data_IF_013660993963
#
_entry.id   IF_013660993963
#
_cell.length_a   1.000
_cell.length_b   1.000
_cell.length_c   1.000
_cell.angle_alpha   90.00
_cell.angle_beta   90.00
_cell.angle_gamma   90.00
#
_symmetry.space_group_name_H-M   'P 1'
#
loop_
_entity.id
_entity.type
_entity.pdbx_description
1 polymer ?
#
# COMPACT_ATOMS: atom_id res chain seq x y z
N UNK A 1 -2.67 9.56 -8.53
CA UNK A 1 -2.53 8.81 -7.52
C UNK A 1 -1.28 8.40 -7.47
N UNK A 2 -0.11 8.16 -8.37
CA UNK A 2 1.17 7.75 -7.91
C UNK A 2 1.67 8.38 -6.34
N UNK A 3 1.54 9.80 -6.43
CA UNK A 3 2.31 10.28 -5.11
C UNK A 3 1.11 9.44 -3.98
N UNK A 4 0.25 9.34 -3.92
CA UNK A 4 -0.85 8.96 -2.81
C UNK A 4 -0.17 7.62 -2.57
N UNK A 5 -0.60 6.82 -3.70
CA UNK A 5 0.42 5.35 -3.38
C UNK A 5 1.99 5.59 -2.87
N UNK A 6 2.54 6.37 -3.12
CA UNK A 6 4.04 6.56 -2.34
C UNK A 6 3.90 6.74 -1.17
N UNK A 7 2.20 7.63 -0.85
CA UNK A 7 2.83 8.24 0.66
C UNK A 7 1.91 6.89 1.43
N UNK A 8 1.27 6.02 0.91
CA UNK A 8 0.70 4.92 1.81
C UNK A 8 1.66 3.53 2.01
N UNK A 9 2.36 3.77 1.09
CA UNK A 9 4.13 2.85 1.17
C UNK A 9 4.80 3.24 1.99
N UNK A 10 4.97 4.59 2.55
CA UNK A 10 5.96 5.19 3.35
C UNK A 10 5.03 5.37 4.61
N UNK A 11 3.82 5.13 4.80
CA UNK A 11 3.08 5.62 6.31
C UNK A 11 3.32 3.60 6.71
N UNK A 12 2.91 2.93 5.79
CA UNK A 12 2.90 1.37 5.95
C UNK A 12 4.42 0.86 6.67
N UNK A 13 6.04 1.61 5.73
CA UNK A 13 6.86 1.45 6.15
C UNK A 13 6.88 2.11 7.95
N UNK A 14 6.59 3.01 8.08
CA UNK A 14 7.17 4.15 9.32
C UNK A 14 6.14 3.35 10.64
N UNK A 15 4.59 2.51 10.11
CA UNK A 15 4.11 1.78 11.07
C UNK A 15 4.47 0.05 11.25
N UNK A 16 5.64 -0.20 10.32
CA UNK A 16 6.19 -1.45 10.46
C UNK A 16 7.29 -0.66 11.32
N UNK A 17 8.11 0.30 10.97
CA UNK A 17 9.06 0.88 12.28
C UNK A 17 9.10 0.33 13.49
N UNK A 18 7.86 1.10 13.89
CA UNK A 18 6.99 1.65 14.97
C UNK A 18 7.05 0.48 16.26
N UNK A 19 6.14 -0.40 14.96
CA UNK A 19 5.68 -2.07 15.21
C UNK A 19 7.26 -2.76 15.73
N UNK A 20 8.65 -2.51 15.18
CA UNK A 20 9.35 -3.44 15.34
C UNK A 20 10.20 -2.59 16.83
N UNK A 21 10.13 -1.28 16.72
CA UNK A 21 10.46 -0.50 18.07
C UNK A 21 9.75 -1.40 19.23
N UNK A 22 8.20 -0.99 18.87
CA UNK A 22 7.30 -1.76 20.60
C UNK A 22 8.00 -3.60 20.54
N UNK A 23 8.17 -4.05 19.40
CA UNK A 23 8.21 -5.53 20.27
C UNK A 23 9.78 -5.44 20.60
N UNK A 24 10.82 -4.50 20.18
CA UNK A 24 12.06 -4.19 20.93
C UNK A 24 12.21 -3.92 22.46
N UNK A 25 10.97 -3.38 22.57
CA UNK A 25 10.37 -2.23 24.22
C UNK A 25 9.70 -3.34 24.61
N UNK A 26 9.25 -5.14 24.56
CA UNK A 26 8.64 -5.78 24.99
C UNK A 26 7.17 -5.02 25.62
N UNK A 27 6.42 -4.17 24.04
CA UNK A 27 5.20 -3.35 24.61
C UNK A 27 4.29 -4.51 23.57
N UNK A 28 3.73 -5.39 24.11
CA UNK A 28 2.50 -6.27 23.42
C UNK A 28 1.23 -5.52 22.70
N UNK A 29 0.74 -4.70 23.81
CA UNK A 29 -0.52 -3.78 23.61
C UNK A 29 -0.26 -3.08 22.38
N UNK A 30 1.30 -2.55 22.19
CA UNK A 30 1.45 -1.53 21.04
C UNK A 30 1.35 -2.49 19.73
N UNK A 31 2.52 -3.55 20.01
CA UNK A 31 2.27 -4.18 18.47
C UNK A 31 0.93 -4.68 18.46
N UNK A 32 0.47 -5.02 19.10
CA UNK A 32 -1.20 -5.74 18.66
C UNK A 32 -2.47 -4.83 18.05
N UNK A 33 -1.83 -3.54 18.32
CA UNK A 33 -2.63 -2.21 18.42
C UNK A 33 -2.30 -2.47 16.97
N UNK A 34 -0.75 -1.66 16.48
CA UNK A 34 -0.59 -1.49 15.02
C UNK A 34 -0.99 -2.77 13.95
N UNK A 35 -0.31 -3.72 14.54
CA UNK A 35 -0.93 -5.50 13.94
C UNK A 35 -2.53 -5.22 13.16
N UNK A 36 -3.82 -4.88 14.23
CA UNK A 36 -5.29 -5.05 14.14
C UNK A 36 -5.42 -4.16 13.68
N UNK A 37 -5.55 -2.79 13.94
CA UNK A 37 -6.17 -1.62 13.46
C UNK A 37 -5.11 -0.83 12.36
N UNK A 38 -4.14 -1.14 11.92
CA UNK A 38 -3.45 0.04 10.99
C UNK A 38 -2.76 -0.83 9.68
N UNK A 39 -1.56 -1.88 10.32
CA UNK A 39 -0.98 -2.35 8.97
C UNK A 39 -1.46 -3.58 7.89
N UNK A 40 -2.84 -4.04 8.80
CA UNK A 40 -3.46 -4.98 8.04
C UNK A 40 -4.34 -4.15 7.52
N UNK A 41 -4.81 -3.18 7.64
CA UNK A 41 -5.83 -2.10 6.39
C UNK A 41 -4.54 -1.25 5.73
N UNK A 42 -3.65 -0.81 5.79
CA UNK A 42 -2.89 -0.19 5.12
C UNK A 42 -2.45 -1.03 3.98
N UNK A 43 -2.13 -2.33 4.26
CA UNK A 43 -1.98 -3.34 3.11
C UNK A 43 -3.29 -3.68 1.87
N UNK A 44 -4.49 -3.27 2.45
CA UNK A 44 -5.39 -3.61 1.77
C UNK A 44 -5.89 -2.34 0.59
N UNK A 45 -5.15 -1.05 1.54
CA UNK A 45 -5.25 0.16 0.81
C UNK A 45 -4.21 0.29 -0.31
N UNK A 46 -3.10 0.06 -0.13
CA UNK A 46 -1.66 -0.27 -1.39
C UNK A 46 -2.32 -1.22 -2.25
N UNK A 47 -2.74 -2.09 -1.80
CA UNK A 47 -2.87 -3.53 -2.55
C UNK A 47 -4.43 -2.48 -3.83
N UNK A 48 -5.40 -2.24 -3.04
CA UNK A 48 -6.82 -1.10 -4.21
C UNK A 48 -5.71 0.18 -4.95
N UNK A 49 -4.98 0.59 -4.39
CA UNK A 49 -4.38 1.81 -5.07
C UNK A 49 -3.55 1.26 -6.30
N UNK A 50 -3.03 0.29 -5.82
CA UNK A 50 -2.30 -0.15 -7.02
C UNK A 50 -2.48 -0.74 -8.19
N UNK A 51 -4.09 -1.55 -8.05
CA UNK A 51 -4.81 -2.04 -8.79
C UNK A 51 -5.70 -0.55 -9.72
N UNK A 52 -5.83 0.27 -8.72
CA UNK A 52 -6.60 1.66 -9.44
C UNK A 52 -5.31 2.29 -10.22
N UNK A 53 -4.53 1.98 -10.16
CA UNK A 53 -3.41 2.76 -11.06
C UNK A 53 -3.04 2.18 -12.64
N UNK A 54 -2.97 0.71 -12.17
CA UNK A 54 -2.96 -0.20 -13.07
C UNK A 54 -3.93 -0.06 -13.97
N UNK A 55 -4.95 -0.20 -13.70
CA UNK A 55 -6.40 -0.06 -14.65
C UNK A 55 -6.31 1.41 -14.95
N UNK A 56 -6.12 2.40 -14.12
CA UNK A 56 -5.95 4.00 -15.23
C UNK A 56 -4.85 3.91 -16.22
N UNK A 57 -3.49 3.58 -15.88
CA UNK A 57 -2.55 3.11 -16.96
C UNK A 57 -2.74 2.58 -18.13
N UNK A 58 -3.54 1.07 -18.06
CA UNK A 58 -4.53 0.96 -19.15
C UNK A 58 -4.83 1.58 -20.04
N UNK A 59 -6.02 2.18 -19.47
CA UNK A 59 -7.42 2.95 -20.24
C UNK A 59 -6.68 4.19 -21.09
N UNK A 60 -5.12 4.38 -20.60
CA UNK A 60 -4.29 5.98 -20.70
C UNK A 60 -3.46 5.18 -22.06
N UNK A 61 -3.11 4.16 -22.21
CA UNK A 61 -2.63 3.34 -22.97
C UNK A 61 -3.15 3.00 -24.54
N UNK A 62 -4.71 3.45 -24.09
CA UNK A 62 -5.59 3.27 -25.55
C UNK A 62 -5.74 1.16 -26.06
N UNK A 63 -6.92 0.86 -27.14
CA UNK A 63 -6.59 -0.64 -27.49
C UNK A 63 -5.22 -0.31 -28.45
N UNK A 64 -5.11 -2.02 -28.08
CA UNK A 64 -3.54 -2.13 -28.80
C UNK A 64 -4.25 -2.06 -29.98
N UNK A 65 -3.00 -0.84 -31.04
CA UNK A 65 -3.24 -0.92 -32.70
C UNK A 65 -2.99 -2.02 -32.77
N UNK A 66 -4.56 -2.99 -33.87
CA UNK A 66 -5.05 -3.25 -34.71
C UNK A 66 -4.02 -3.29 -35.71
N UNK A 67 -2.95 -3.66 -36.00
CA UNK A 67 -2.51 -3.97 -37.50
C UNK A 67 -2.99 -4.42 -38.29
N UNK A 68 -4.54 -3.86 -38.98
CA UNK A 68 -4.85 -4.84 -40.30
C UNK A 68 -3.69 -4.76 -41.15
N UNK A 69 -4.18 -6.50 -41.51
CA UNK A 69 -3.73 -6.46 -42.97
C UNK A 69 -5.32 -6.49 -43.78
#
# INVERSE_FOLDING_TARGET
METALALEKNLNQALLDLHSLGSACIDPYLCDLLKNHFLDEEVKVIKKMGNHLTNLRRLAAGPPVSLGE
#
